data_IF_121654183302
#
_entry.id   IF_121654183302
#
_cell.length_a   1.000
_cell.length_b   1.000
_cell.length_c   1.000
_cell.angle_alpha   90.00
_cell.angle_beta   90.00
_cell.angle_gamma   90.00
#
_symmetry.space_group_name_H-M   'P 1'
#
loop_
_entity.id
_entity.type
_entity.pdbx_description
1 polymer ?
#
# COMPACT_ATOMS: atom_id res chain seq x y z
N UNK A 1 12.08 10.48 6.77
CA UNK A 1 13.65 9.98 6.83
C UNK A 1 13.21 8.32 6.23
N UNK A 2 12.22 7.66 7.11
CA UNK A 2 12.24 6.06 6.74
C UNK A 2 11.74 5.36 5.17
N UNK A 3 10.28 6.28 5.53
CA UNK A 3 9.56 6.21 4.13
C UNK A 3 10.62 6.00 2.76
N UNK A 4 11.43 7.49 2.67
CA UNK A 4 12.44 7.76 1.54
C UNK A 4 13.31 6.48 1.56
N UNK A 5 13.72 6.17 2.57
CA UNK A 5 15.04 5.15 2.61
C UNK A 5 14.65 3.77 1.80
N UNK A 6 13.25 3.79 2.68
CA UNK A 6 12.32 2.09 1.62
C UNK A 6 11.88 2.46 0.43
N UNK A 7 11.75 3.53 -0.08
CA UNK A 7 11.78 3.80 -1.01
C UNK A 7 13.01 3.63 -2.47
N UNK A 8 13.89 4.32 -1.77
CA UNK A 8 15.70 4.18 -2.14
C UNK A 8 15.95 2.57 -2.11
N UNK A 9 15.93 2.19 -1.27
CA UNK A 9 16.33 0.46 -0.98
C UNK A 9 15.13 -0.45 -2.21
N UNK A 10 14.39 0.02 -2.30
CA UNK A 10 13.68 -0.66 -3.44
C UNK A 10 13.82 -0.44 -4.52
N UNK A 11 14.37 0.89 -5.28
CA UNK A 11 14.93 1.48 -6.08
C UNK A 11 16.20 0.27 -6.52
N UNK A 12 17.15 0.54 -5.65
CA UNK A 12 18.03 -0.22 -5.98
C UNK A 12 18.21 -1.62 -6.27
N UNK A 13 17.08 -2.39 -5.35
CA UNK A 13 17.45 -3.39 -5.26
C UNK A 13 16.68 -4.15 -6.76
N UNK A 14 15.60 -3.95 -7.40
CA UNK A 14 14.95 -4.35 -8.32
C UNK A 14 14.14 -3.24 -9.34
N UNK A 15 14.59 -1.79 -8.91
CA UNK A 15 13.69 -0.40 -10.14
C UNK A 15 12.66 0.13 -9.48
N UNK A 16 12.25 -0.30 -8.43
CA UNK A 16 11.13 0.01 -7.90
C UNK A 16 10.16 -0.60 -8.27
N UNK A 17 10.16 -2.04 -9.26
CA UNK A 17 9.38 -2.94 -8.88
C UNK A 17 8.85 -3.49 -7.13
N UNK A 18 7.70 -4.41 -7.12
CA UNK A 18 7.58 -5.37 -5.91
C UNK A 18 8.36 -6.31 -6.13
N UNK A 19 9.06 -6.75 -4.54
CA UNK A 19 9.53 -7.57 -4.41
C UNK A 19 8.71 -9.22 -4.40
N UNK A 20 8.73 -10.15 -4.31
CA UNK A 20 7.86 -11.27 -3.93
C UNK A 20 9.06 -12.36 -3.53
N UNK A 21 8.83 -12.79 -2.30
CA UNK A 21 9.38 -14.20 -1.49
C UNK A 21 8.27 -14.98 -0.97
N UNK A 22 8.86 -16.17 -0.77
CA UNK A 22 7.33 -16.94 -0.22
C UNK A 22 7.39 -17.12 1.35
N UNK A 23 6.62 -17.12 1.49
CA UNK A 23 6.04 -16.66 3.04
C UNK A 23 7.71 -17.23 4.32
N UNK A 24 7.90 -18.26 4.17
CA UNK A 24 8.90 -19.02 5.06
C UNK A 24 10.35 -18.91 4.63
N UNK A 25 10.53 -18.52 3.46
CA UNK A 25 11.49 -17.77 3.62
C UNK A 25 11.84 -16.08 3.67
N UNK A 26 11.33 -15.41 3.71
CA UNK A 26 10.61 -14.36 3.61
C UNK A 26 10.94 -14.34 5.78
N UNK A 27 9.97 -15.02 6.69
CA UNK A 27 10.35 -15.21 8.24
C UNK A 27 11.71 -15.94 8.73
N UNK A 28 12.33 -16.76 7.53
CA UNK A 28 13.33 -17.54 8.20
C UNK A 28 14.64 -16.72 8.04
N UNK A 29 14.71 -15.35 6.93
CA UNK A 29 15.63 -14.79 6.53
C UNK A 29 16.62 -15.20 5.54
N UNK A 30 15.78 -16.52 4.91
CA UNK A 30 16.99 -17.02 3.94
C UNK A 30 16.52 -16.22 2.43
N UNK A 31 17.89 -16.08 1.76
CA UNK A 31 17.82 -15.46 0.46
C UNK A 31 16.58 -16.18 -0.56
N UNK A 32 15.99 -15.78 -1.06
CA UNK A 32 15.24 -16.71 -2.38
C UNK A 32 16.10 -17.67 -2.83
N UNK A 33 15.83 -18.54 -2.71
CA UNK A 33 16.40 -19.77 -3.38
C UNK A 33 16.12 -20.35 -4.93
N UNK A 34 15.89 -19.03 -6.01
CA UNK A 34 15.28 -19.26 -6.95
C UNK A 34 16.13 -20.23 -7.77
N UNK A 35 15.83 -21.50 -7.41
CA UNK A 35 15.42 -22.56 -8.74
C UNK A 35 14.41 -21.83 -9.54
N UNK A 36 14.64 -21.02 -10.99
CA UNK A 36 13.52 -20.72 -11.36
C UNK A 36 13.44 -21.18 -11.91
N UNK A 37 11.68 -21.83 -12.01
CA UNK A 37 11.37 -22.87 -13.12
C UNK A 37 11.41 -21.18 -13.84
N UNK A 38 11.90 -21.52 -15.26
CA UNK A 38 12.08 -20.42 -15.72
C UNK A 38 10.46 -20.27 -16.77
N UNK A 39 9.74 -20.85 -16.02
CA UNK A 39 8.07 -20.36 -17.06
C UNK A 39 7.15 -19.53 -16.25
N UNK A 40 7.88 -18.55 -14.79
CA UNK A 40 7.82 -17.89 -14.07
C UNK A 40 8.03 -16.39 -14.36
N UNK A 41 9.09 -16.42 -15.55
CA UNK A 41 9.67 -15.09 -15.97
C UNK A 41 9.34 -14.48 -16.64
N UNK A 42 7.87 -14.00 -16.58
CA UNK A 42 7.37 -12.92 -17.10
C UNK A 42 7.72 -11.32 -16.56
N UNK A 43 8.63 -11.11 -17.97
CA UNK A 43 9.30 -9.63 -17.58
C UNK A 43 8.45 -8.75 -17.45
N UNK A 44 7.35 -8.38 -17.90
CA UNK A 44 6.11 -7.73 -18.12
C UNK A 44 5.96 -7.21 -16.70
N UNK A 45 5.74 -8.49 -15.88
CA UNK A 45 5.16 -8.38 -14.29
C UNK A 45 5.46 -7.21 -13.16
N UNK A 46 4.51 -6.84 -12.65
CA UNK A 46 4.86 -5.27 -11.94
C UNK A 46 5.62 -5.81 -10.38
N UNK A 47 6.18 -7.40 -10.18
CA UNK A 47 6.47 -8.00 -9.19
C UNK A 47 7.80 -8.26 -9.90
N UNK A 48 9.21 -9.10 -9.01
CA UNK A 48 10.08 -9.59 -9.42
C UNK A 48 10.40 -10.58 -7.79
N UNK A 49 11.37 -11.59 -8.59
CA UNK A 49 11.46 -12.53 -6.91
C UNK A 49 12.40 -11.90 -6.42
N UNK A 50 13.09 -11.82 -5.13
CA UNK A 50 13.98 -11.29 -4.33
C UNK A 50 13.90 -11.50 -2.77
N UNK A 51 14.71 -11.05 -2.52
CA UNK A 51 14.62 -11.01 -0.60
C UNK A 51 14.34 -9.48 -0.03
N UNK A 52 12.73 -9.75 0.33
CA UNK A 52 12.28 -8.71 0.94
C UNK A 52 12.95 -8.43 2.46
N UNK A 53 13.65 -9.02 3.09
CA UNK A 53 14.24 -8.58 4.45
C UNK A 53 15.27 -7.58 4.08
N UNK A 54 15.85 -7.35 2.31
CA UNK A 54 16.30 -5.99 2.32
C UNK A 54 15.97 -4.86 1.62
N UNK A 55 14.51 -4.57 1.74
CA UNK A 55 14.01 -3.64 1.10
C UNK A 55 13.36 -2.85 2.85
N UNK A 56 13.79 -2.81 3.58
CA UNK A 56 13.21 -2.41 5.22
C UNK A 56 14.70 -2.53 5.64
N UNK A 57 14.71 -1.08 6.18
CA UNK A 57 15.65 -0.66 6.96
C UNK A 57 15.59 -1.74 8.45
N UNK A 58 17.05 -2.29 9.29
CA UNK A 58 16.60 -3.23 9.94
C UNK A 58 16.20 -2.65 11.43
N UNK A 59 15.47 -1.25 11.84
CA UNK A 59 14.71 -0.76 12.64
C UNK A 59 13.42 -1.20 12.42
N UNK A 60 13.39 -1.41 11.36
CA UNK A 60 11.43 -1.99 11.32
C UNK A 60 11.29 -3.13 10.99
N UNK A 61 12.62 -3.71 10.12
CA UNK A 61 12.18 -5.05 9.50
C UNK A 61 11.96 -6.03 10.61
N UNK A 62 11.97 -6.10 11.98
CA UNK A 62 11.71 -7.24 13.04
C UNK A 62 10.56 -6.95 13.20
N UNK A 63 9.97 -5.63 13.54
CA UNK A 63 8.39 -5.62 13.83
C UNK A 63 7.82 -6.02 12.99
N UNK A 64 8.14 -5.85 11.43
CA UNK A 64 7.00 -6.17 10.16
C UNK A 64 7.28 -7.36 9.80
N UNK A 65 7.85 -8.27 10.54
CA UNK A 65 8.35 -9.94 10.12
C UNK A 65 7.31 -10.63 11.50
N UNK A 66 7.44 -9.65 12.69
CA UNK A 66 6.92 -10.47 14.09
C UNK A 66 5.38 -10.02 13.38
N UNK A 67 5.17 -9.10 13.00
CA UNK A 67 3.55 -8.96 12.67
C UNK A 67 3.30 -9.35 11.67
N UNK A 68 3.73 -9.67 10.40
CA UNK A 68 3.32 -10.63 9.55
C UNK A 68 3.36 -12.12 10.18
N UNK A 69 4.05 -12.72 10.79
CA UNK A 69 4.26 -14.27 12.13
C UNK A 69 3.21 -14.13 12.64
N UNK A 70 2.50 -13.42 13.18
CA UNK A 70 1.58 -12.82 14.21
C UNK A 70 0.50 -13.07 13.10
N UNK A 71 -0.13 -12.48 12.30
CA UNK A 71 -0.97 -12.32 11.06
C UNK A 71 -1.31 -13.96 10.34
N UNK A 72 0.32 -14.73 10.13
CA UNK A 72 0.47 -15.61 9.40
C UNK A 72 0.02 -17.20 10.21
N UNK A 73 0.13 -16.90 11.63
CA UNK A 73 -0.22 -18.09 12.58
C UNK A 73 -1.78 -18.68 12.97
N UNK A 74 -2.36 -17.38 12.44
CA UNK A 74 -4.17 -16.86 13.10
C UNK A 74 -4.35 -17.14 11.94
N UNK A 75 -4.27 -17.07 10.64
CA UNK A 75 -5.18 -16.86 9.45
C UNK A 75 -4.31 -18.19 8.40
N UNK A 76 -3.51 -18.82 8.53
CA UNK A 76 -3.07 -19.97 7.78
C UNK A 76 -2.57 -20.84 8.17
N UNK A 77 -3.22 -22.12 7.71
CA UNK A 77 -2.75 -23.87 8.11
C UNK A 77 -0.57 -23.42 8.03
N UNK A 78 -0.27 -23.69 8.46
CA UNK A 78 0.93 -24.18 8.58
C UNK A 78 2.06 -24.59 7.56
N UNK A 79 0.77 -25.80 7.13
CA UNK A 79 1.24 -26.84 5.96
C UNK A 79 1.62 -26.43 4.60
N UNK A 80 0.83 -24.84 4.18
CA UNK A 80 0.34 -24.51 3.50
C UNK A 80 1.35 -23.10 3.40
N UNK A 81 2.79 -23.05 3.99
CA UNK A 81 3.09 -21.55 4.37
C UNK A 81 4.12 -21.79 2.92
N UNK A 82 4.67 -22.80 2.30
CA UNK A 82 5.56 -22.65 1.50
C UNK A 82 4.88 -21.94 -0.07
N UNK A 83 3.25 -22.43 0.01
CA UNK A 83 2.69 -22.04 -1.42
C UNK A 83 2.37 -20.51 -0.99
N UNK A 84 2.56 -19.60 0.11
CA UNK A 84 2.12 -18.03 0.55
C UNK A 84 3.62 -17.27 -0.12
N UNK A 85 3.13 -16.22 -0.88
CA UNK A 85 3.88 -15.26 -1.70
C UNK A 85 3.55 -14.04 -0.59
N UNK A 86 4.60 -13.63 -0.26
CA UNK A 86 4.58 -12.12 0.16
C UNK A 86 4.99 -11.10 -0.91
N UNK A 87 4.37 -10.10 -0.40
CA UNK A 87 5.15 -9.04 -1.48
C UNK A 87 5.33 -7.63 -0.96
N UNK A 88 6.56 -7.30 -1.00
CA UNK A 88 6.87 -5.72 -0.63
C UNK A 88 7.95 -4.85 -1.14
N UNK A 89 8.09 -3.81 -1.00
CA UNK A 89 7.30 -2.71 0.16
C UNK A 89 6.25 -2.28 -0.95
N UNK A 90 4.96 -2.53 -0.43
CA UNK A 90 4.06 -1.77 -0.43
C UNK A 90 4.23 -0.13 0.25
N UNK A 91 4.07 0.93 -0.32
CA UNK A 91 4.53 2.30 0.03
C UNK A 91 2.70 2.83 -0.65
N UNK A 92 1.72 2.60 0.46
CA UNK A 92 0.93 3.52 0.01
C UNK A 92 1.10 4.81 0.39
N UNK A 93 0.71 5.95 -0.32
CA UNK A 93 0.43 7.29 0.35
C UNK A 93 -0.38 7.98 1.60
N UNK A 94 0.19 7.16 3.05
CA UNK A 94 -1.04 7.15 3.94
C UNK A 94 -0.20 8.32 4.83
N UNK A 95 -0.99 9.30 5.25
CA UNK A 95 -0.60 10.04 6.21
C UNK A 95 -1.11 11.39 5.96
N UNK A 96 -0.86 11.50 4.71
CA UNK A 96 -1.42 13.26 4.59
C UNK A 96 -2.96 13.06 4.27
N UNK A 97 -3.23 14.62 5.37
CA UNK A 97 -4.80 14.67 5.50
C UNK A 97 -5.29 16.17 5.47
N UNK A 98 -5.55 16.48 4.48
CA UNK A 98 -6.27 18.02 4.27
C UNK A 98 -7.38 18.25 5.19
N UNK A 99 -7.10 19.40 5.96
CA UNK A 99 -8.23 20.03 6.52
C UNK A 99 -9.54 20.30 5.52
N UNK A 100 -10.21 19.83 5.19
CA UNK A 100 -11.57 20.39 4.79
C UNK A 100 -12.69 20.45 5.16
N UNK A 101 -13.66 21.29 4.97
CA UNK A 101 -15.22 21.40 5.34
C UNK A 101 -15.96 20.04 5.26
N UNK A 102 -16.52 20.52 5.66
CA UNK A 102 -17.63 19.15 5.91
C UNK A 102 -18.39 19.00 4.32
N UNK A 103 -18.79 20.17 3.30
CA UNK A 103 -18.81 20.24 1.90
C UNK A 103 -17.68 19.86 1.53
N UNK A 104 -16.04 19.10 1.86
CA UNK A 104 -14.89 18.87 0.86
C UNK A 104 -14.35 20.33 0.32
N UNK A 105 -14.57 21.44 0.74
CA UNK A 105 -13.80 22.57 0.13
C UNK A 105 -12.56 23.08 1.13
N UNK A 106 -11.95 23.00 0.52
CA UNK A 106 -11.26 23.83 1.25
C UNK A 106 -10.60 25.30 0.86
N UNK A 107 -11.20 25.79 -0.12
CA UNK A 107 -11.13 27.46 -0.40
C UNK A 107 -12.59 27.44 -1.28
N UNK A 108 -13.25 28.50 -1.30
CA UNK A 108 -13.99 28.98 -2.74
C UNK A 108 -13.49 28.13 -3.87
N UNK A 109 -14.78 27.42 -4.21
CA UNK A 109 -14.52 26.56 -5.77
C UNK A 109 -13.16 26.03 -5.95
N UNK A 110 -12.49 25.27 -4.89
CA UNK A 110 -11.69 23.98 -4.70
C UNK A 110 -12.20 23.24 -4.19
N UNK A 111 -12.34 21.79 -4.02
CA UNK A 111 -12.39 20.84 -3.36
C UNK A 111 -11.81 19.73 -3.23
N UNK A 112 -11.37 19.26 -2.50
CA UNK A 112 -10.66 17.73 -2.37
C UNK A 112 -11.79 16.17 -1.32
N UNK A 113 -11.57 15.52 -2.79
CA UNK A 113 -12.54 14.78 -2.51
C UNK A 113 -12.04 13.04 -2.49
N UNK A 114 -12.48 11.81 -1.86
CA UNK A 114 -11.68 10.69 -2.23
C UNK A 114 -10.37 10.19 -1.31
N UNK A 115 -9.56 9.09 -1.48
CA UNK A 115 -8.45 8.78 -0.97
C UNK A 115 -7.39 10.06 -0.78
N UNK A 116 -7.34 10.39 -1.29
CA UNK A 116 -6.52 11.88 -1.45
C UNK A 116 -6.59 12.94 -0.13
N UNK A 117 -7.83 12.92 0.47
CA UNK A 117 -8.41 13.85 1.48
C UNK A 117 -7.69 13.13 2.76
N UNK A 118 -7.47 11.97 2.68
CA UNK A 118 -6.41 11.25 3.73
C UNK A 118 -7.37 10.84 4.82
N UNK A 119 -8.67 11.29 5.07
CA UNK A 119 -9.67 10.68 5.70
C UNK A 119 -10.46 9.44 5.53
N UNK A 120 -10.21 9.32 4.35
CA UNK A 120 -10.94 8.05 3.71
C UNK A 120 -10.10 6.64 3.22
N UNK A 121 -10.44 5.59 3.21
CA UNK A 121 -9.81 4.04 2.83
C UNK A 121 -10.55 3.13 2.86
N UNK A 122 -11.11 3.44 1.27
CA UNK A 122 -10.92 2.55 0.45
C UNK A 122 -12.22 3.26 -0.65
N UNK A 123 -12.96 2.53 -1.47
CA UNK A 123 -13.79 2.74 -2.68
C UNK A 123 -15.10 3.27 -2.34
N UNK A 124 -15.71 2.47 -1.41
CA UNK A 124 -17.43 3.32 -0.84
C UNK A 124 -16.82 4.84 -0.56
N UNK A 125 -15.79 4.55 0.34
CA UNK A 125 -15.86 6.03 0.93
C UNK A 125 -15.56 7.50 0.45
N UNK A 126 -14.25 7.19 -0.45
CA UNK A 126 -14.09 7.78 -1.70
C UNK A 126 -15.37 8.19 -2.16
N UNK A 127 -16.21 7.22 -2.86
CA UNK A 127 -17.42 7.74 -3.57
C UNK A 127 -18.08 8.43 -3.13
N UNK A 128 -18.60 8.17 -1.73
CA UNK A 128 -19.40 8.98 -0.40
C UNK A 128 -18.99 10.23 -0.70
N UNK A 129 -17.94 10.59 -0.41
CA UNK A 129 -17.61 11.75 -0.27
C UNK A 129 -17.98 12.32 -1.66
N UNK A 130 -17.52 11.94 -2.87
CA UNK A 130 -18.11 12.38 -3.66
C UNK A 130 -19.37 13.02 -4.04
N UNK A 131 -20.21 12.03 -3.56
CA UNK A 131 -21.87 12.35 -3.75
C UNK A 131 -22.13 13.49 -3.05
N UNK A 132 -21.53 13.42 -1.43
CA UNK A 132 -21.84 14.50 -0.56
C UNK A 132 -20.98 16.16 -0.70
N UNK A 133 -20.11 15.94 -1.59
CA UNK A 133 -19.59 17.12 -2.15
C UNK A 133 -20.30 17.73 -3.44
N UNK A 134 -21.28 16.82 -4.14
CA UNK A 134 -22.16 17.05 -5.44
C UNK A 134 -23.23 17.69 -4.85
N UNK A 135 -23.40 16.75 -3.65
CA UNK A 135 -25.26 17.61 -3.45
C UNK A 135 -24.90 19.15 -2.79
N UNK A 136 -23.60 19.24 -2.10
CA UNK A 136 -23.18 20.62 -1.55
C UNK A 136 -23.16 21.61 -2.57
N UNK A 137 -22.77 21.13 -3.27
CA UNK A 137 -22.44 22.47 -4.61
C UNK A 137 -23.70 23.05 -5.63
N UNK A 138 -24.35 21.63 -5.38
CA UNK A 138 -25.76 21.60 -6.53
C UNK A 138 -27.18 22.86 -5.40
N UNK A 139 -26.96 22.42 -4.19
CA UNK A 139 -27.65 23.27 -2.80
C UNK A 139 -27.21 24.56 -2.95
N UNK A 140 -26.24 24.99 -2.92
CA UNK A 140 -25.35 26.10 -2.80
C UNK A 140 -25.73 27.07 -3.96
N UNK A 141 -25.59 25.91 -5.15
CA UNK A 141 -26.11 26.78 -6.76
C UNK A 141 -27.60 27.50 -6.79
N UNK A 142 -28.09 26.70 -5.84
CA UNK A 142 -29.83 27.31 -5.69
C UNK A 142 -30.46 28.39 -5.09
N UNK A 143 -29.02 28.49 -3.85
CA UNK A 143 -29.51 29.84 -3.18
C UNK A 143 -28.77 30.95 -3.17
N UNK A 144 -27.80 30.92 -4.41
CA UNK A 144 -27.16 31.98 -5.15
C UNK A 144 -28.27 32.30 -6.14
N UNK A 145 -29.16 31.85 -7.29
CA UNK A 145 -30.02 32.35 -7.46
C UNK A 145 -31.35 32.52 -7.25
N UNK A 146 -31.93 32.27 -5.99
CA UNK A 146 -33.16 32.98 -5.23
C UNK A 146 -32.45 34.59 -4.23
#
# INVERSE_FOLDING_TARGET
MLLKEIRERAIQQRGGKLICQRLTEYLDRTPTITKINTSERNSDSFWVWGDINKSFPESISTDIREAVLYFAERLLPRQHWEEVKVFAPEIAYAGISFPVKSNFSIRPGLYIIGDCVGQFRGIAQAFCSGIICAESLIGDGYDQIL
#
